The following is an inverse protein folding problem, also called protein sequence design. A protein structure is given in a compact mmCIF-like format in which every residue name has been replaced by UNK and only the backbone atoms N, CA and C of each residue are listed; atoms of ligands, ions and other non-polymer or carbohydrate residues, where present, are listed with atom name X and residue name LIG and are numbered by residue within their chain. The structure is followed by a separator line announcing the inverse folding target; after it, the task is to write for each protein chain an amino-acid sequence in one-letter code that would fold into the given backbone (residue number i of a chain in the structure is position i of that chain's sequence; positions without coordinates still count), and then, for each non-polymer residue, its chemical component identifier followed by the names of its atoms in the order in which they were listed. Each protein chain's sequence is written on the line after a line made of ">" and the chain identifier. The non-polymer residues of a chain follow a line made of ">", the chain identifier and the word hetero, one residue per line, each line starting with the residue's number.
data_IF_268341330455
#
_entry.id   IF_268341330455
#
_cell.length_a   1.000
_cell.length_b   1.000
_cell.length_c   1.000
_cell.angle_alpha   90.00
_cell.angle_beta   90.00
_cell.angle_gamma   90.00
#
_symmetry.space_group_name_H-M   'P 1'
#
loop_
_entity.id
_entity.type
_entity.pdbx_description
1 polymer ?
#
# COMPACT_ATOMS: atom_id res chain seq x y z
N UNK A 1 14.73 13.03 15.82
CA UNK A 1 14.94 11.74 14.66
C UNK A 1 15.74 11.58 13.95
N UNK A 2 17.11 10.64 13.92
CA UNK A 2 17.53 10.54 12.60
C UNK A 2 17.60 9.78 12.08
N UNK A 3 16.95 9.73 10.46
CA UNK A 3 16.97 8.23 9.43
C UNK A 3 18.00 8.14 9.32
N UNK A 4 18.57 6.56 8.94
CA UNK A 4 19.71 6.35 8.38
C UNK A 4 19.33 5.77 6.85
N UNK A 5 20.53 5.66 6.18
CA UNK A 5 20.25 4.92 4.84
C UNK A 5 19.40 3.63 4.86
N UNK A 6 19.67 2.76 5.61
CA UNK A 6 19.64 1.20 6.43
C UNK A 6 17.61 1.33 6.37
N UNK A 7 17.42 2.38 6.76
CA UNK A 7 15.62 2.71 7.53
C UNK A 7 14.93 2.96 6.38
N UNK A 8 15.94 3.58 4.92
CA UNK A 8 15.10 3.80 3.52
C UNK A 8 14.88 2.70 3.21
N UNK A 9 16.42 2.18 3.17
CA UNK A 9 16.72 0.56 2.26
C UNK A 9 15.01 -0.94 2.94
N UNK A 10 15.08 -0.42 4.22
CA UNK A 10 13.84 -1.16 5.07
C UNK A 10 12.67 -1.07 4.53
N UNK A 11 12.26 0.24 3.95
CA UNK A 11 11.36 0.89 4.13
C UNK A 11 11.14 0.52 2.72
N UNK A 12 11.99 0.70 1.87
CA UNK A 12 11.61 0.36 0.71
C UNK A 12 11.50 -0.89 0.08
N UNK A 13 12.11 -2.45 1.15
CA UNK A 13 11.44 -3.54 0.88
C UNK A 13 10.22 -3.32 1.89
N UNK A 14 9.39 -3.02 2.54
CA UNK A 14 8.26 -3.13 3.20
C UNK A 14 6.70 -2.38 1.74
N UNK A 15 7.80 -1.48 1.45
CA UNK A 15 6.62 -1.39 -0.01
C UNK A 15 6.59 -1.75 -1.41
N UNK A 16 7.72 -2.71 -1.60
CA UNK A 16 7.85 -3.65 -2.62
C UNK A 16 6.77 -5.24 -1.94
N UNK A 17 7.13 -5.08 -0.93
CA UNK A 17 6.27 -6.75 -0.69
C UNK A 17 4.65 -6.10 -0.56
N UNK A 18 4.33 -5.01 0.18
CA UNK A 18 3.06 -4.49 0.12
C UNK A 18 2.63 -4.27 -1.62
N UNK A 19 3.44 -4.12 -2.58
CA UNK A 19 3.14 -3.59 -3.96
C UNK A 19 2.61 -5.00 -4.25
N UNK A 20 3.74 -5.91 -4.58
CA UNK A 20 3.61 -7.15 -4.94
C UNK A 20 2.34 -8.25 -4.21
N UNK A 21 1.70 -8.05 -3.27
CA UNK A 21 1.08 -8.72 -2.56
C UNK A 21 -0.29 -8.10 -2.39
N UNK A 22 -0.23 -7.40 -2.34
CA UNK A 22 -1.78 -6.50 -2.48
C UNK A 22 -1.89 -5.60 -3.88
N UNK A 23 -1.06 -4.82 -4.71
CA UNK A 23 -1.38 -4.35 -5.13
C UNK A 23 -1.65 -4.83 -6.94
N UNK A 24 -0.50 -5.64 -6.73
CA UNK A 24 0.17 -6.01 -8.44
C UNK A 24 -0.65 -7.27 -8.78
N UNK A 25 -1.89 -8.02 -7.86
CA UNK A 25 -2.67 -9.41 -8.03
C UNK A 25 -3.89 -8.89 -8.53
N UNK A 26 -4.08 -7.29 -8.31
CA UNK A 26 -5.18 -6.44 -8.56
C UNK A 26 -5.11 -5.26 -9.39
N UNK A 27 -3.86 -5.20 -10.00
CA UNK A 27 -3.57 -4.32 -11.01
C UNK A 27 -4.56 -4.80 -12.51
N UNK A 28 -4.73 -4.21 -13.05
CA UNK A 28 -6.14 -4.07 -14.26
C UNK A 28 -6.67 -5.11 -14.28
N UNK A 29 -7.33 -5.64 -13.34
CA UNK A 29 -8.09 -6.57 -12.95
C UNK A 29 -9.08 -6.33 -11.16
N UNK A 30 -9.46 -5.25 -11.29
CA UNK A 30 -10.25 -4.99 -10.27
C UNK A 30 -11.75 -5.12 -11.26
N UNK A 31 -12.04 -6.52 -10.57
CA UNK A 31 -13.54 -7.01 -10.40
C UNK A 31 -14.59 -5.58 -10.33
N UNK A 32 -15.94 -6.02 -11.25
CA UNK A 32 -17.14 -4.99 -10.58
C UNK A 32 -17.23 -4.81 -8.90
N UNK A 33 -16.72 -3.86 -8.33
CA UNK A 33 -16.74 -4.07 -7.46
C UNK A 33 -15.81 -3.02 -6.48
N UNK A 34 -14.30 -3.60 -7.00
CA UNK A 34 -13.14 -3.16 -6.62
C UNK A 34 -12.76 -1.63 -6.11
N UNK A 35 -13.91 -0.63 -6.67
CA UNK A 35 -12.94 0.91 -6.54
C UNK A 35 -14.50 1.45 -6.03
N UNK A 36 -13.63 1.82 -4.60
CA UNK A 36 -14.71 2.50 -3.15
C UNK A 36 -13.88 4.15 -3.58
N UNK A 37 -15.39 5.24 -4.07
CA UNK A 37 -15.13 6.53 -4.23
C UNK A 37 -14.91 7.02 -2.61
N UNK A 38 -13.92 7.52 -2.05
CA UNK A 38 -13.43 8.65 -0.84
C UNK A 38 -13.78 9.61 -1.48
N UNK A 39 -14.81 10.14 -1.20
CA UNK A 39 -15.44 11.47 -0.67
C UNK A 39 -15.24 12.12 -2.11
N UNK A 40 -14.58 11.64 -3.35
CA UNK A 40 -14.63 12.82 -4.74
C UNK A 40 -14.55 11.73 -5.87
N UNK A 41 -15.07 12.04 -6.97
CA UNK A 41 -15.27 11.37 -8.48
C UNK A 41 -13.66 10.90 -9.17
N UNK A 42 -12.37 12.10 -8.40
CA UNK A 42 -11.05 11.78 -8.64
C UNK A 42 -10.33 11.28 -7.17
N UNK A 43 -11.21 10.37 -6.27
CA UNK A 43 -10.47 9.77 -5.10
C UNK A 43 -10.80 8.43 -5.31
N UNK A 44 -10.14 7.41 -6.44
CA UNK A 44 -10.67 6.39 -6.59
C UNK A 44 -9.55 5.80 -5.53
N UNK A 45 -10.02 5.32 -4.58
CA UNK A 45 -9.29 4.08 -3.38
C UNK A 45 -9.73 2.97 -3.79
N UNK A 46 -9.06 1.75 -4.12
CA UNK A 46 -9.05 0.38 -3.95
C UNK A 46 -8.90 -0.25 -3.05
N UNK A 47 -9.85 -1.40 -2.89
CA UNK A 47 -9.43 -2.45 -1.61
C UNK A 47 -7.66 -2.89 -1.53
N UNK A 48 -6.90 -2.74 -2.67
CA UNK A 48 -5.89 -2.53 -2.78
C UNK A 48 -4.78 -1.70 -1.91
N UNK A 49 -4.62 -0.47 -2.37
CA UNK A 49 -4.65 0.37 -1.60
C UNK A 49 -4.49 0.83 0.06
N UNK A 50 -5.75 0.28 0.33
CA UNK A 50 -6.08 0.54 2.14
C UNK A 50 -4.89 -1.11 2.28
N UNK A 51 -5.16 -2.08 1.67
CA UNK A 51 -4.52 -3.21 2.73
C UNK A 51 -2.78 -2.61 2.32
N UNK A 52 -2.46 -2.35 1.29
CA UNK A 52 -1.11 -1.74 1.14
C UNK A 52 -0.93 -1.05 2.41
N UNK A 53 -1.33 0.25 2.99
CA UNK A 53 -1.57 1.07 3.20
C UNK A 53 -1.25 0.60 4.96
N UNK A 54 -1.73 -0.50 5.01
CA UNK A 54 -2.13 -1.33 6.37
C UNK A 54 -1.17 -1.88 6.67
N UNK A 55 -0.47 -2.74 5.87
CA UNK A 55 0.60 -3.78 5.51
C UNK A 55 1.78 -2.62 5.89
N UNK A 56 2.27 -1.57 5.45
CA UNK A 56 3.03 -1.07 5.21
C UNK A 56 3.34 -0.10 7.15
N UNK A 57 1.52 0.28 7.23
CA UNK A 57 1.71 0.66 8.48
C UNK A 57 2.55 -0.06 10.12
N UNK A 58 1.78 -1.46 9.96
CA UNK A 58 2.04 -2.81 10.98
C UNK A 58 3.54 -2.81 10.39
N UNK A 59 3.99 -3.33 9.52
CA UNK A 59 5.54 -3.50 9.09
C UNK A 59 6.50 -2.44 9.78
N UNK A 60 6.11 -1.19 9.82
CA UNK A 60 6.59 0.33 10.35
C UNK A 60 7.15 0.15 12.05
N UNK A 61 5.76 -0.35 12.07
CA UNK A 61 4.69 -0.15 13.55
C UNK A 61 6.11 -1.54 14.84
N UNK A 62 6.67 -2.27 13.78
CA UNK A 62 6.79 -3.41 14.43
C UNK A 62 8.55 -3.23 14.60
N UNK A 63 8.92 -1.83 14.89
CA UNK A 63 10.45 -1.68 14.35
C UNK A 63 10.96 -1.74 15.56
#
# INVERSE_FOLDING_TARGET
>A
MTFRRTDLDRLAAIMTEAAETQIMPRFRSLGDGGIREKTGALDLVTDADEKAEWQIRDACAKA
#
